data_IF_086591009629
#
_entry.id   IF_086591009629
#
_cell.length_a   1.000
_cell.length_b   1.000
_cell.length_c   1.000
_cell.angle_alpha   90.00
_cell.angle_beta   90.00
_cell.angle_gamma   90.00
#
_symmetry.space_group_name_H-M   'P 1'
#
loop_
_entity.id
_entity.type
_entity.pdbx_description
1 polymer ?
#
# COMPACT_ATOMS: atom_id res chain seq x y z
N UNK A 1 -19.49 8.84 7.04
CA UNK A 1 -18.79 7.70 7.92
C UNK A 1 -18.82 7.27 9.10
N UNK A 2 -19.10 6.18 10.26
CA UNK A 2 -18.99 6.41 11.44
C UNK A 2 -17.19 5.97 11.46
N UNK A 3 -16.73 6.32 12.47
CA UNK A 3 -15.21 6.01 12.67
C UNK A 3 -15.07 4.54 12.13
N UNK A 4 -16.16 3.72 12.54
CA UNK A 4 -15.56 2.15 12.53
C UNK A 4 -15.47 1.85 11.23
N UNK A 5 -16.27 2.14 10.49
CA UNK A 5 -16.51 2.06 9.00
C UNK A 5 -15.10 3.00 8.38
N UNK A 6 -15.08 3.69 8.27
CA UNK A 6 -13.81 4.34 8.17
C UNK A 6 -12.26 3.32 8.60
N UNK A 7 -12.22 3.05 9.86
CA UNK A 7 -11.47 2.21 10.58
C UNK A 7 -11.35 0.41 9.11
N UNK A 8 -12.83 0.46 8.60
CA UNK A 8 -12.79 -0.84 8.41
C UNK A 8 -12.08 -1.21 6.96
N UNK A 9 -12.33 -0.23 6.42
CA UNK A 9 -12.03 0.45 5.30
C UNK A 9 -10.44 0.54 4.82
N UNK A 10 -9.73 1.05 5.69
CA UNK A 10 -8.43 1.30 5.99
C UNK A 10 -7.85 -0.23 6.15
N UNK A 11 -8.19 -0.87 7.28
CA UNK A 11 -7.96 -2.28 7.38
C UNK A 11 -7.96 -3.32 6.13
N UNK A 12 -9.15 -2.88 5.56
CA UNK A 12 -9.11 -3.99 4.44
C UNK A 12 -8.16 -3.48 3.15
N UNK A 13 -8.04 -2.39 3.18
CA UNK A 13 -7.21 -1.78 1.77
C UNK A 13 -5.67 -2.08 2.37
N UNK A 14 -5.06 -1.93 3.84
CA UNK A 14 -4.02 -2.48 4.06
C UNK A 14 -3.94 -4.23 4.08
N UNK A 15 -4.75 -4.57 4.36
CA UNK A 15 -4.46 -6.46 4.51
C UNK A 15 -4.49 -6.78 3.34
N UNK A 16 -5.48 -6.41 2.31
CA UNK A 16 -5.17 -7.23 1.20
C UNK A 16 -3.92 -6.95 0.08
N UNK A 17 -4.05 -5.36 0.39
CA UNK A 17 -2.69 -4.99 0.01
C UNK A 17 -1.36 -5.40 0.35
N UNK A 18 -1.10 -5.60 1.57
CA UNK A 18 0.07 -6.48 2.78
C UNK A 18 0.22 -7.75 2.06
N UNK A 19 -0.74 -8.85 2.03
CA UNK A 19 -1.08 -10.59 1.90
C UNK A 19 -0.97 -10.07 0.36
N UNK A 20 -1.14 -9.50 -0.45
CA UNK A 20 -0.84 -9.58 -2.02
C UNK A 20 0.67 -9.09 -2.08
N UNK A 21 1.11 -7.93 -1.71
CA UNK A 21 2.41 -8.01 -1.87
C UNK A 21 3.55 -8.95 -1.48
N UNK A 22 3.35 -9.66 -0.38
CA UNK A 22 4.25 -10.44 -0.02
C UNK A 22 4.11 -11.65 -1.21
N UNK A 23 3.04 -11.61 -2.42
CA UNK A 23 3.44 -12.84 -3.04
C UNK A 23 3.42 -12.68 -4.64
N UNK A 24 3.64 -11.08 -4.64
CA UNK A 24 3.60 -10.40 -5.83
C UNK A 24 4.70 -9.50 -6.30
N UNK A 25 5.46 -9.22 -7.03
CA UNK A 25 6.89 -8.61 -7.54
C UNK A 25 6.73 -7.11 -6.86
N UNK A 26 7.78 -6.59 -6.73
CA UNK A 26 7.75 -5.77 -6.41
C UNK A 26 7.47 -4.07 -7.18
N UNK A 27 7.91 -4.50 -8.43
CA UNK A 27 7.52 -3.72 -9.72
C UNK A 27 6.13 -3.49 -9.84
N UNK A 28 4.85 -4.57 -9.91
CA UNK A 28 3.65 -4.26 -9.23
C UNK A 28 3.13 -3.65 -7.95
N UNK A 29 3.80 -3.84 -7.01
CA UNK A 29 3.64 -3.06 -5.80
C UNK A 29 4.20 -1.56 -5.94
N UNK A 30 4.77 -1.17 -6.63
CA UNK A 30 4.94 0.30 -7.21
C UNK A 30 4.34 0.46 -7.95
N UNK A 31 3.41 -0.37 -9.28
CA UNK A 31 2.06 0.56 -9.85
C UNK A 31 1.00 0.65 -8.81
N UNK A 32 0.65 0.02 -7.90
CA UNK A 32 -0.34 0.31 -6.92
C UNK A 32 -0.12 1.47 -6.02
N UNK A 33 1.35 1.57 -5.62
CA UNK A 33 1.79 2.39 -4.59
C UNK A 33 1.43 3.81 -5.43
N UNK A 34 1.56 3.76 -7.16
CA UNK A 34 1.18 5.37 -7.86
C UNK A 34 -0.06 5.14 -8.05
N UNK A 35 -1.28 4.14 -8.67
CA UNK A 35 -2.35 3.92 -8.54
C UNK A 35 -3.14 5.16 -7.00
N UNK A 36 -2.67 4.08 -6.33
CA UNK A 36 -3.36 4.93 -4.87
C UNK A 36 -2.65 6.10 -4.49
N UNK A 37 -1.02 6.68 -5.05
CA UNK A 37 -1.11 8.28 -4.77
C UNK A 37 -1.92 9.06 -4.96
N UNK A 38 -2.58 8.89 -6.84
CA UNK A 38 -2.80 9.28 -7.76
C UNK A 38 -4.67 9.58 -7.37
N UNK A 39 -4.78 8.58 -6.98
CA UNK A 39 -6.22 8.14 -6.61
C UNK A 39 -6.43 9.08 -5.17
N UNK A 40 -5.84 9.36 -4.13
CA UNK A 40 -5.78 10.21 -2.99
C UNK A 40 -5.66 11.68 -3.67
N UNK A 41 -4.52 11.94 -4.71
CA UNK A 41 -4.28 13.08 -4.74
C UNK A 41 -6.25 13.84 -5.62
N UNK A 42 -6.66 13.02 -6.28
CA UNK A 42 -7.70 13.52 -6.97
C UNK A 42 -9.33 13.23 -6.48
N UNK A 43 -9.69 12.38 -5.64
CA UNK A 43 -10.28 11.94 -4.39
C UNK A 43 -10.37 12.36 -3.40
N UNK A 44 -9.13 12.71 -2.70
CA UNK A 44 -9.08 13.06 -1.41
C UNK A 44 -8.76 12.02 -0.22
N UNK A 45 -9.17 12.33 1.02
CA UNK A 45 -8.48 11.36 1.85
C UNK A 45 -9.24 9.94 1.60
N UNK A 46 -8.94 9.09 1.17
CA UNK A 46 -9.74 7.81 0.99
C UNK A 46 -9.17 6.58 2.27
N UNK A 47 -10.06 6.27 3.01
CA UNK A 47 -9.35 5.23 4.01
C UNK A 47 -8.62 4.18 3.54
N UNK A 48 -9.03 3.48 2.59
CA UNK A 48 -9.42 2.24 1.72
C UNK A 48 -7.92 2.71 0.68
N UNK A 49 -7.80 3.66 0.17
CA UNK A 49 -6.63 3.96 -0.51
C UNK A 49 -5.16 4.58 -0.08
N UNK A 50 -5.55 5.00 1.29
CA UNK A 50 -4.14 5.39 2.12
C UNK A 50 -3.84 3.69 2.56
N UNK A 51 -4.74 2.76 3.07
CA UNK A 51 -4.37 1.77 3.42
C UNK A 51 -3.70 1.05 2.44
N UNK A 52 -3.88 0.78 1.00
CA UNK A 52 -3.38 0.29 0.42
C UNK A 52 -1.38 1.42 0.06
N UNK A 53 -1.89 2.05 -0.22
CA UNK A 53 -0.88 3.52 -0.37
C UNK A 53 0.04 2.67 0.51
N UNK A 54 0.03 2.61 1.94
CA UNK A 54 1.04 2.01 3.00
C UNK A 54 1.09 0.41 2.85
N UNK A 55 0.91 -0.24 2.32
CA UNK A 55 0.99 -1.74 2.15
C UNK A 55 1.98 -1.95 1.00
N UNK A 56 1.59 -1.15 0.29
CA UNK A 56 2.40 -1.05 -1.29
C UNK A 56 3.65 -0.62 -1.21
N UNK A 57 3.68 0.77 -0.77
CA UNK A 57 4.92 1.63 -0.11
C UNK A 57 6.00 0.72 0.88
N UNK A 58 4.93 0.69 1.52
CA UNK A 58 6.11 -0.45 2.67
C UNK A 58 7.04 -1.75 1.85
N UNK A 59 6.42 -2.02 1.26
CA UNK A 59 6.87 -3.61 0.09
C UNK A 59 7.67 -2.56 -1.09
N UNK A 60 7.76 -1.61 -1.14
CA UNK A 60 8.98 -0.84 -2.56
C UNK A 60 9.65 -0.22 -1.58
N UNK A 61 9.69 -0.06 -0.43
CA UNK A 61 10.83 0.53 0.76
C UNK A 61 11.74 -1.19 1.26
N UNK A 62 11.04 -1.94 1.23
CA UNK A 62 11.67 -3.16 2.27
C UNK A 62 12.81 -4.18 1.01
N UNK A 63 11.88 -3.73 -0.86
CA UNK A 63 12.75 -4.40 -1.59
C UNK A 63 13.84 -3.17 -2.44
N UNK A 64 13.72 -1.88 -1.95
CA UNK A 64 14.45 -1.23 -2.31
C UNK A 64 15.58 -1.27 -1.11
N UNK A 65 15.46 -1.50 0.09
CA UNK A 65 16.33 -1.53 1.37
C UNK A 65 17.24 -2.85 1.14
N UNK A 66 16.62 -3.95 0.70
CA UNK A 66 16.98 -5.66 0.66
C UNK A 66 17.73 -5.20 -0.44
N UNK A 67 18.03 -4.19 -1.74
CA UNK A 67 18.94 -3.89 -2.85
C UNK A 67 20.25 -3.16 -2.64
N UNK A 68 19.86 -2.24 -2.07
CA UNK A 68 21.09 -1.20 -1.31
C UNK A 68 21.94 -1.95 -0.07
N UNK A 69 20.96 -2.38 0.35
CA UNK A 69 21.53 -2.87 1.55
C UNK A 69 21.49 -4.23 1.71
N UNK A 70 22.33 -5.14 1.04
CA UNK A 70 21.79 -6.63 1.15
C UNK A 70 22.44 -7.07 2.04
N UNK A 71 21.63 -7.85 3.20
CA UNK A 71 21.94 -8.38 4.42
C UNK A 71 22.19 -9.95 4.04
N UNK A 72 23.27 -10.77 3.77
CA UNK A 72 23.80 -11.81 2.95
C UNK A 72 23.96 -12.35 3.91
#
# INVERSE_FOLDING_TARGET
MSGAATLGAFVLGLALFTVGARRIEARISGVFLILAAVGLFMVGPNPFLFGMFLATGWAVLNHGVEQIFPVR
#
